data_IF_168474470269
#
_entry.id   IF_168474470269
#
_cell.length_a   1.000
_cell.length_b   1.000
_cell.length_c   1.000
_cell.angle_alpha   90.00
_cell.angle_beta   90.00
_cell.angle_gamma   90.00
#
_symmetry.space_group_name_H-M   'P 1'
#
loop_
_entity.id
_entity.type
_entity.pdbx_description
1 polymer ?
#
# COMPACT_ATOMS: atom_id res chain seq x y z
N UNK A 1 3.71 -7.19 -12.04
CA UNK A 1 2.69 -7.25 -11.09
C UNK A 1 2.27 -5.63 -10.95
N UNK A 2 1.10 -5.66 -10.59
CA UNK A 2 0.74 -4.24 -9.72
C UNK A 2 1.23 -4.57 -8.22
N UNK A 3 2.18 -3.99 -7.80
CA UNK A 3 2.23 -3.96 -6.40
C UNK A 3 1.34 -3.30 -5.28
N UNK A 4 0.55 -3.88 -4.06
CA UNK A 4 -0.30 -2.93 -3.70
C UNK A 4 -1.57 -3.30 -3.47
N UNK A 5 -1.82 -4.32 -4.93
CA UNK A 5 -3.38 -4.91 -5.24
C UNK A 5 -3.94 -6.15 -4.47
N UNK A 6 -5.10 -6.08 -3.84
CA UNK A 6 -5.25 -7.34 -3.05
C UNK A 6 -6.98 -7.92 -3.91
N UNK A 7 -6.87 -8.68 -3.85
CA UNK A 7 -8.51 -9.44 -4.02
C UNK A 7 -8.69 -10.42 -2.66
N UNK A 8 -9.72 -9.93 -2.67
CA UNK A 8 -10.51 -10.43 -0.92
C UNK A 8 -11.67 -10.91 -1.19
N UNK A 9 -12.27 -12.25 -1.04
CA UNK A 9 -12.94 -13.12 -1.29
C UNK A 9 -13.49 -12.75 0.40
N UNK A 10 -15.18 -12.72 0.70
CA UNK A 10 -15.43 -12.66 2.10
C UNK A 10 -16.56 -14.00 1.89
N UNK A 11 -16.76 -14.14 3.22
CA UNK A 11 -17.80 -15.36 3.30
C UNK A 11 -19.44 -15.17 3.05
N UNK A 12 -20.56 -15.65 2.79
CA UNK A 12 -21.79 -15.19 2.28
C UNK A 12 -22.32 -14.93 3.82
N UNK A 13 -21.84 -15.64 4.63
CA UNK A 13 -22.63 -15.34 6.18
C UNK A 13 -21.98 -14.19 6.69
N UNK A 14 -21.24 -13.64 6.29
CA UNK A 14 -20.21 -12.45 6.47
C UNK A 14 -21.07 -11.57 6.45
N UNK A 15 -21.53 -9.75 6.94
CA UNK A 15 -21.91 -8.93 6.44
C UNK A 15 -21.03 -8.71 5.22
N UNK A 16 -19.69 -8.24 5.05
CA UNK A 16 -18.86 -7.67 3.89
C UNK A 16 -19.71 -8.37 2.55
N UNK A 17 -20.00 -9.63 3.08
CA UNK A 17 -20.57 -10.69 1.39
C UNK A 17 -21.77 -10.78 1.43
N UNK A 18 -21.94 -10.09 2.34
CA UNK A 18 -23.76 -10.07 1.63
C UNK A 18 -23.58 -8.39 1.37
N UNK A 19 -22.96 -7.68 1.76
CA UNK A 19 -23.05 -6.48 0.87
C UNK A 19 -22.55 -6.32 -0.48
N UNK A 20 -21.94 -6.95 -0.59
CA UNK A 20 -20.76 -7.09 -2.06
C UNK A 20 -21.47 -8.04 -3.07
N UNK A 21 -22.52 -8.69 -2.14
CA UNK A 21 -23.03 -9.40 -3.05
C UNK A 21 -24.87 -8.48 -3.34
N UNK A 22 -24.59 -8.24 -2.48
CA UNK A 22 -26.17 -6.92 -2.79
C UNK A 22 -25.68 -5.81 -3.96
N UNK A 23 -24.59 -5.49 -4.22
CA UNK A 23 -23.82 -4.60 -4.92
C UNK A 23 -23.33 -5.56 -6.74
N UNK A 24 -23.54 -6.63 -6.51
CA UNK A 24 -23.52 -7.31 -7.48
C UNK A 24 -24.82 -7.39 -8.31
N UNK A 25 -25.89 -7.80 -7.76
CA UNK A 25 -27.49 -8.02 -7.97
C UNK A 25 -28.03 -6.68 -8.49
N UNK A 26 -27.44 -5.50 -8.15
CA UNK A 26 -27.82 -4.15 -8.21
C UNK A 26 -28.49 -3.66 -7.32
N UNK A 27 -28.92 -4.04 -6.66
CA UNK A 27 -29.49 -3.81 -5.16
C UNK A 27 -29.26 -2.31 -4.73
N UNK A 28 -27.45 -2.15 -4.38
CA UNK A 28 -26.77 -1.02 -4.20
C UNK A 28 -25.55 -0.72 -5.32
N UNK A 29 -25.40 0.54 -4.96
CA UNK A 29 -24.16 0.99 -5.61
C UNK A 29 -22.67 0.97 -4.86
N UNK A 30 -21.88 0.31 -5.87
CA UNK A 30 -20.44 0.27 -5.54
C UNK A 30 -19.81 1.73 -4.39
N UNK A 31 -20.47 2.57 -4.38
CA UNK A 31 -19.85 3.77 -3.18
C UNK A 31 -20.66 3.45 -1.53
N UNK A 32 -21.90 2.37 -1.95
CA UNK A 32 -22.69 2.22 -0.48
C UNK A 32 -21.54 0.87 0.20
N UNK A 33 -20.09 0.90 -0.48
CA UNK A 33 -19.57 -0.51 0.31
C UNK A 33 -18.45 0.33 0.22
N UNK A 34 -18.43 1.47 0.04
CA UNK A 34 -16.52 2.32 0.56
C UNK A 34 -16.29 1.75 2.02
N UNK A 35 -17.01 2.12 2.98
CA UNK A 35 -16.91 2.10 4.22
C UNK A 35 -16.22 0.60 4.75
N UNK A 36 -16.53 -0.21 3.76
CA UNK A 36 -15.51 -1.52 4.00
C UNK A 36 -13.73 -1.26 3.61
N UNK A 37 -13.87 -0.62 2.91
CA UNK A 37 -12.02 -0.25 2.45
C UNK A 37 -11.79 0.53 3.55
N UNK A 38 -12.11 1.70 4.58
CA UNK A 38 -12.22 2.28 4.76
C UNK A 38 -12.09 2.06 6.21
N UNK A 39 -12.69 0.39 6.95
CA UNK A 39 -12.85 -0.13 8.14
C UNK A 39 -11.82 -1.08 7.87
N UNK A 40 -10.74 -1.88 6.51
CA UNK A 40 -10.09 -2.32 6.62
C UNK A 40 -9.03 -1.45 7.07
N UNK A 41 -9.25 -0.36 6.39
CA UNK A 41 -7.61 0.58 6.52
C UNK A 41 -7.02 0.66 7.82
N UNK A 42 -8.34 1.75 8.87
CA UNK A 42 -8.29 1.37 10.10
C UNK A 42 -7.52 0.57 10.53
N UNK A 43 -8.23 -0.53 10.68
CA UNK A 43 -8.00 -1.85 11.22
C UNK A 43 -6.42 -2.49 11.16
N UNK A 44 -6.27 -2.52 9.78
CA UNK A 44 -4.57 -2.51 9.18
C UNK A 44 -3.35 -1.56 9.47
N UNK A 45 -3.93 -0.11 9.65
CA UNK A 45 -3.36 0.61 9.98
C UNK A 45 -2.46 0.96 8.72
N UNK A 46 -3.25 1.30 7.50
CA UNK A 46 -2.74 1.43 6.28
C UNK A 46 -3.96 1.75 5.02
N UNK A 47 -3.83 2.76 4.47
CA UNK A 47 -5.05 3.33 3.10
C UNK A 47 -5.27 2.32 2.37
N UNK A 48 -6.60 1.87 2.32
CA UNK A 48 -6.79 1.06 1.18
C UNK A 48 -8.38 1.64 0.37
N UNK A 49 -8.35 1.72 -1.10
CA UNK A 49 -9.37 2.08 -1.69
C UNK A 49 -10.31 0.53 -2.17
N UNK A 50 -11.39 1.03 -2.12
CA UNK A 50 -11.51 -0.20 -2.88
C UNK A 50 -11.85 0.48 -4.41
N UNK A 51 -11.61 -0.49 -5.20
CA UNK A 51 -11.17 -0.46 -6.63
C UNK A 51 -12.55 -0.55 -7.43
N UNK A 52 -12.85 -2.30 -6.68
CA UNK A 52 -13.64 -2.60 -8.16
C UNK A 52 -14.63 -3.51 -6.92
N UNK A 53 -15.77 -3.89 -6.95
CA UNK A 53 -16.56 -5.12 -6.51
C UNK A 53 -16.43 -6.28 -7.74
N UNK A 54 -15.85 -7.69 -7.45
CA UNK A 54 -15.68 -8.58 -8.56
C UNK A 54 -16.18 -9.50 -8.15
N UNK A 55 -16.63 -10.56 -9.34
CA UNK A 55 -17.71 -12.07 -9.01
C UNK A 55 -17.36 -12.56 -7.77
N UNK A 56 -18.45 -12.85 -7.26
CA UNK A 56 -18.55 -13.80 -6.28
C UNK A 56 -18.33 -13.10 -4.97
N UNK A 57 -18.96 -12.06 -3.93
CA UNK A 57 -18.47 -11.73 -3.09
C UNK A 57 -16.79 -11.27 -2.95
N UNK A 58 -16.03 -10.55 -4.08
CA UNK A 58 -14.89 -10.26 -3.87
C UNK A 58 -15.14 -8.66 -4.04
N UNK A 59 -13.90 -7.83 -3.50
CA UNK A 59 -13.52 -6.88 -3.44
C UNK A 59 -11.86 -6.83 -4.01
N UNK A 60 -11.71 -5.93 -4.96
CA UNK A 60 -10.65 -5.18 -4.99
C UNK A 60 -10.31 -4.35 -4.66
N UNK A 61 -9.44 -4.31 -3.80
CA UNK A 61 -8.62 -3.48 -2.37
C UNK A 61 -7.17 -3.02 -3.19
N UNK A 62 -6.90 -1.44 -3.65
CA UNK A 62 -5.58 -0.98 -3.90
C UNK A 62 -5.03 -0.19 -3.22
N UNK A 63 -3.98 -0.59 -2.10
CA UNK A 63 -3.29 0.56 -1.76
C UNK A 63 -3.10 2.11 -2.53
N UNK A 64 -3.85 2.84 -1.44
CA UNK A 64 -3.69 4.45 -1.67
C UNK A 64 -2.50 4.86 -1.35
N UNK A 65 -1.48 4.45 -2.23
CA UNK A 65 -0.10 4.85 -1.89
C UNK A 65 -0.05 6.55 -1.65
N UNK A 66 -0.99 7.39 -2.37
CA UNK A 66 -1.45 9.12 -1.74
C UNK A 66 -1.54 9.22 -0.48
N UNK A 67 -2.37 8.73 0.00
CA UNK A 67 -2.83 8.64 1.22
C UNK A 67 -1.83 8.14 2.07
N UNK A 68 -1.02 6.91 1.99
CA UNK A 68 0.20 6.57 2.24
C UNK A 68 0.83 7.25 2.81
N UNK A 69 1.81 7.71 1.72
CA UNK A 69 2.75 9.14 1.36
C UNK A 69 2.06 10.34 2.58
N UNK A 70 0.87 10.97 2.44
CA UNK A 70 0.57 11.48 2.97
C UNK A 70 0.31 11.23 4.89
N UNK A 71 0.24 10.32 5.04
CA UNK A 71 0.35 9.16 6.78
C UNK A 71 1.77 9.50 6.81
N UNK A 72 3.02 8.91 5.96
CA UNK A 72 4.26 9.27 6.42
C UNK A 72 4.45 10.12 6.76
N UNK A 73 4.57 11.41 5.50
CA UNK A 73 5.06 12.32 5.83
C UNK A 73 4.71 13.06 7.35
N UNK A 74 3.34 13.10 7.47
CA UNK A 74 2.68 13.92 8.64
C UNK A 74 2.80 12.87 9.79
N UNK A 75 3.26 11.60 9.85
CA UNK A 75 4.14 10.82 10.93
C UNK A 75 5.74 11.54 11.15
N UNK A 76 6.44 11.85 10.12
CA UNK A 76 7.90 12.20 9.72
C UNK A 76 7.75 13.47 10.51
N UNK A 77 6.77 14.42 10.26
CA UNK A 77 6.75 15.98 10.50
C UNK A 77 6.08 15.40 12.19
N UNK A 78 5.77 14.85 12.94
CA UNK A 78 5.59 15.10 14.37
C UNK A 78 6.74 14.89 15.22
N UNK A 79 7.75 13.72 14.25
CA UNK A 79 9.55 13.54 15.41
C UNK A 79 9.88 14.87 15.22
N UNK A 80 10.62 15.34 16.21
CA UNK A 80 11.21 16.42 16.77
C UNK A 80 12.30 16.82 16.41
N UNK A 81 13.21 15.55 15.81
CA UNK A 81 14.12 15.51 15.41
C UNK A 81 14.12 16.05 13.59
N UNK A 82 13.19 15.64 12.97
CA UNK A 82 12.86 15.98 11.43
C UNK A 82 12.76 17.57 11.36
N UNK A 83 13.23 17.93 10.25
CA UNK A 83 13.71 19.37 9.88
C UNK A 83 12.82 19.50 8.48
N UNK A 84 12.48 18.55 7.63
CA UNK A 84 11.79 18.73 6.62
C UNK A 84 11.71 17.00 5.94
N UNK A 85 10.36 16.72 5.36
CA UNK A 85 10.53 15.25 5.42
C UNK A 85 9.62 15.21 3.65
N UNK A 86 10.23 14.90 3.05
CA UNK A 86 9.74 14.70 1.12
C UNK A 86 9.67 13.42 0.49
N UNK A 87 8.79 13.33 0.16
CA UNK A 87 8.22 11.84 -0.52
C UNK A 87 8.99 11.90 -2.01
N UNK A 88 9.99 10.92 -2.16
CA UNK A 88 10.82 10.86 -3.45
C UNK A 88 10.49 9.77 -3.91
N UNK A 89 10.51 10.09 -5.48
CA UNK A 89 10.23 8.95 -6.55
C UNK A 89 11.07 7.85 -6.43
N UNK A 90 11.44 6.81 -6.74
CA UNK A 90 12.57 6.57 -6.90
C UNK A 90 13.31 6.19 -8.36
N UNK A 91 14.49 6.58 -8.85
CA UNK A 91 15.00 7.29 -10.11
C UNK A 91 14.64 5.81 -11.33
N UNK A 92 13.73 6.33 -12.27
CA UNK A 92 13.58 5.56 -13.16
C UNK A 92 15.05 4.43 -13.75
N UNK A 93 14.70 3.46 -13.42
CA UNK A 93 16.28 2.42 -13.82
C UNK A 93 16.30 1.72 -12.17
N UNK A 94 15.80 1.49 -11.16
CA UNK A 94 15.57 0.08 -9.92
C UNK A 94 14.54 -0.69 -9.91
N UNK A 95 13.95 -0.94 -11.11
CA UNK A 95 12.93 -1.68 -11.16
C UNK A 95 10.95 -0.99 -11.70
N UNK A 96 10.40 -2.13 -11.50
CA UNK A 96 8.81 -1.83 -12.00
C UNK A 96 8.20 -0.49 -11.47
N UNK A 97 7.80 0.32 -12.33
CA UNK A 97 7.58 1.95 -11.47
C UNK A 97 6.49 1.54 -10.16
N UNK A 98 6.52 1.81 -9.09
CA UNK A 98 5.25 1.36 -7.78
C UNK A 98 5.97 0.16 -7.15
N UNK A 99 7.46 -0.39 -7.18
CA UNK A 99 7.04 -1.52 -6.71
C UNK A 99 8.36 -0.81 -5.09
N UNK A 100 8.28 0.54 -5.11
CA UNK A 100 8.28 1.25 -3.67
C UNK A 100 8.20 2.60 -3.16
N UNK A 101 8.18 2.68 -2.10
CA UNK A 101 7.94 4.40 -1.19
C UNK A 101 8.68 4.91 -0.64
N UNK A 102 9.68 6.07 -1.43
CA UNK A 102 10.75 6.35 -0.53
C UNK A 102 10.41 7.88 0.13
N UNK A 103 10.99 7.98 1.36
CA UNK A 103 10.70 9.18 1.90
C UNK A 103 12.19 10.22 2.38
N UNK A 104 12.34 10.98 2.38
CA UNK A 104 13.53 11.86 2.07
C UNK A 104 13.63 11.90 3.43
N UNK A 105 14.36 12.04 4.31
CA UNK A 105 14.03 13.16 5.46
C UNK A 105 15.31 13.86 6.01
N UNK A 106 14.97 14.96 6.20
CA UNK A 106 16.42 16.07 6.97
C UNK A 106 16.09 16.49 8.21
N UNK A 107 17.10 15.62 8.94
CA UNK A 107 17.18 15.79 9.97
C UNK A 107 17.31 17.03 10.93
N UNK A 108 17.21 17.79 12.01
CA UNK A 108 17.58 19.17 12.20
C UNK A 108 19.63 18.82 13.05
N UNK A 109 19.97 19.66 12.72
CA UNK A 109 21.61 19.97 12.85
C UNK A 109 21.54 19.03 14.22
N UNK A 110 22.81 19.22 14.57
CA UNK A 110 23.27 18.29 15.99
C UNK A 110 21.95 16.82 16.25
N UNK A 111 21.20 16.37 15.31
CA UNK A 111 20.73 15.12 16.32
C UNK A 111 21.64 14.59 16.00
N UNK A 112 21.38 13.64 17.71
CA UNK A 112 22.12 12.83 17.94
C UNK A 112 22.38 11.40 17.34
N UNK A 113 23.25 10.13 17.02
CA UNK A 113 23.36 9.35 16.20
C UNK A 113 22.07 8.01 16.82
N UNK A 114 22.17 7.79 18.09
CA UNK A 114 20.82 7.17 18.51
C UNK A 114 19.51 7.56 18.00
N UNK A 115 19.24 8.80 17.92
CA UNK A 115 18.16 9.57 17.59
C UNK A 115 17.78 8.86 15.62
N UNK A 116 18.35 9.03 15.25
CA UNK A 116 19.11 8.66 13.63
C UNK A 116 18.79 7.22 13.67
N UNK A 117 19.06 6.73 14.19
CA UNK A 117 19.32 5.09 14.14
C UNK A 117 17.56 4.64 14.89
N UNK A 118 17.20 5.19 15.95
CA UNK A 118 15.99 4.71 16.57
C UNK A 118 14.66 5.14 15.29
N UNK A 119 14.70 6.27 14.17
CA UNK A 119 13.86 7.33 13.81
C UNK A 119 12.99 6.24 12.85
N UNK A 120 13.83 5.27 12.26
CA UNK A 120 13.06 4.13 11.10
C UNK A 120 12.08 3.31 12.29
N UNK A 121 12.45 2.81 13.35
CA UNK A 121 11.43 2.35 13.67
C UNK A 121 10.52 3.21 14.60
N UNK A 122 10.06 4.39 14.58
CA UNK A 122 9.30 5.29 14.89
C UNK A 122 8.31 5.46 13.84
N UNK A 123 8.97 4.93 12.00
CA UNK A 123 8.33 5.44 11.45
C UNK A 123 7.52 4.23 10.68
N UNK A 124 7.33 2.89 11.33
CA UNK A 124 6.72 2.09 11.15
C UNK A 124 5.14 1.64 10.58
N UNK A 125 4.85 1.33 9.34
CA UNK A 125 4.01 1.31 9.40
C UNK A 125 3.02 0.07 9.73
N UNK A 126 2.08 0.30 10.33
CA UNK A 126 1.42 -0.72 11.34
C UNK A 126 1.85 -2.06 11.43
N UNK A 127 2.85 -1.85 11.86
CA UNK A 127 3.86 -3.33 12.13
C UNK A 127 3.85 -3.99 11.17
N UNK A 128 3.23 -3.72 9.62
CA UNK A 128 2.94 -4.44 8.28
C UNK A 128 4.41 -4.00 7.71
N UNK A 129 5.20 -2.98 7.73
CA UNK A 129 5.91 -2.29 7.18
C UNK A 129 7.36 -1.71 8.30
N UNK A 130 8.12 -2.41 8.01
CA UNK A 130 9.79 -1.72 8.48
C UNK A 130 10.70 -1.06 7.26
N UNK A 131 10.87 0.19 7.17
CA UNK A 131 11.48 0.88 6.48
C UNK A 131 12.97 0.88 6.21
N UNK A 132 13.42 0.34 5.19
CA UNK A 132 15.02 0.18 5.20
C UNK A 132 15.54 1.42 5.15
N UNK A 133 16.00 1.60 6.20
CA UNK A 133 17.24 3.27 6.21
C UNK A 133 18.70 3.04 5.70
N UNK A 134 18.82 4.15 4.69
CA UNK A 134 19.76 3.80 3.67
C UNK A 134 20.51 5.77 4.12
N UNK A 135 21.69 5.71 4.41
CA UNK A 135 22.31 7.24 4.49
C UNK A 135 22.09 7.77 3.19
N UNK A 136 21.66 9.07 2.99
CA UNK A 136 21.91 9.84 1.68
C UNK A 136 23.31 10.67 1.81
N UNK A 137 24.39 9.89 1.08
CA UNK A 137 25.68 10.07 1.13
C UNK A 137 26.61 11.38 1.28
N UNK A 138 25.98 12.61 1.64
CA UNK A 138 26.34 13.57 1.86
C UNK A 138 25.72 14.79 3.05
N UNK A 139 24.47 15.20 3.49
CA UNK A 139 23.71 16.18 3.50
C UNK A 139 23.16 15.63 5.14
N UNK A 140 23.66 14.72 6.09
CA UNK A 140 22.76 14.70 6.73
C UNK A 140 21.67 14.19 6.81
N UNK A 141 21.06 13.69 5.72
CA UNK A 141 19.74 13.38 5.29
C UNK A 141 19.37 11.78 5.53
N UNK A 142 18.18 11.31 5.85
CA UNK A 142 18.17 10.03 6.09
C UNK A 142 17.12 9.66 4.93
N UNK A 143 17.52 8.43 4.06
CA UNK A 143 16.24 7.85 2.86
C UNK A 143 15.81 6.62 3.63
N UNK A 144 14.55 6.62 3.50
CA UNK A 144 13.81 5.44 4.24
C UNK A 144 12.96 4.98 3.25
N UNK A 145 13.38 3.78 2.74
CA UNK A 145 12.27 2.86 1.51
C UNK A 145 11.44 2.25 2.04
N UNK A 146 10.14 1.99 2.01
CA UNK A 146 9.35 0.95 1.63
C UNK A 146 9.06 -0.06 0.28
N UNK A 147 9.35 -0.92 1.16
CA UNK A 147 8.93 -2.02 -0.21
C UNK A 147 7.22 -2.72 -0.26
N UNK A 148 6.48 -2.09 -1.18
CA UNK A 148 5.75 -2.64 -1.28
C UNK A 148 5.03 -4.09 -1.65
N UNK A 149 6.01 -4.53 -1.99
CA UNK A 149 5.43 -5.73 -2.04
C UNK A 149 5.68 -6.65 -0.73
N UNK A 150 6.50 -6.38 -0.11
CA UNK A 150 6.53 -6.71 1.11
C UNK A 150 5.08 -6.44 1.52
N UNK A 151 4.77 -5.00 1.57
CA UNK A 151 3.91 -4.47 2.66
C UNK A 151 1.91 -5.10 1.66
N UNK A 152 2.76 -5.91 0.82
CA UNK A 152 1.26 -6.26 0.29
C UNK A 152 1.23 -7.99 0.84
N UNK A 153 2.67 -8.72 0.77
CA UNK A 153 2.19 -9.94 1.48
C UNK A 153 1.89 -9.87 2.83
N UNK A 154 2.71 -8.47 3.81
CA UNK A 154 2.22 -8.51 4.91
C UNK A 154 0.41 -8.48 4.86
N UNK A 155 -0.02 -7.52 4.27
CA UNK A 155 -1.58 -7.16 4.22
C UNK A 155 -2.62 -8.51 3.87
N UNK A 156 -1.35 -9.15 3.01
CA UNK A 156 -2.56 -10.48 2.43
C UNK A 156 -2.43 -11.33 3.85
N UNK A 157 -1.46 -11.57 4.53
CA UNK A 157 -1.36 -12.44 5.94
C UNK A 157 -2.38 -12.22 6.58
N UNK A 158 -2.33 -10.86 7.26
CA UNK A 158 -3.04 -9.71 7.93
C UNK A 158 -4.29 -10.62 7.59
N UNK A 159 -5.08 -10.33 6.22
CA UNK A 159 -6.43 -9.97 5.93
C UNK A 159 -6.62 -11.56 5.56
N UNK A 160 -6.18 -12.21 5.60
CA UNK A 160 -6.49 -13.59 5.55
C UNK A 160 -6.79 -14.66 7.08
N UNK A 161 -6.32 -13.96 8.11
CA UNK A 161 -6.76 -14.37 9.40
C UNK A 161 -7.86 -14.12 9.98
N UNK A 162 -8.75 -13.29 9.00
CA UNK A 162 -10.19 -12.45 9.41
C UNK A 162 -10.81 -13.56 9.62
N UNK A 163 -12.14 -13.90 10.35
CA UNK A 163 -13.02 -14.73 10.36
C UNK A 163 -14.16 -14.91 9.15
N UNK A 164 -14.16 -13.36 8.58
CA UNK A 164 -15.25 -12.74 7.87
C UNK A 164 -14.86 -13.19 5.93
N UNK A 165 -13.24 -13.71 6.18
CA UNK A 165 -12.77 -14.22 4.80
C UNK A 165 -12.40 -15.23 4.22
N UNK A 166 -12.49 -15.70 3.02
CA UNK A 166 -12.82 -17.03 2.63
C UNK A 166 -11.36 -16.79 1.89
N UNK A 167 -10.97 -16.28 1.30
CA UNK A 167 -9.35 -15.90 0.94
C UNK A 167 -8.82 -14.28 0.56
N UNK A 168 -7.93 -14.25 0.19
CA UNK A 168 -6.95 -13.34 -0.17
C UNK A 168 -5.62 -13.40 -0.57
N UNK A 169 -5.78 -12.63 -2.08
CA UNK A 169 -4.15 -13.15 -3.39
C UNK A 169 -4.04 -11.36 -3.19
N UNK A 170 -2.41 -11.23 -3.88
CA UNK A 170 -2.38 -10.35 -4.81
C UNK A 170 -3.09 -10.45 -6.06
N UNK A 171 -4.04 -9.40 -6.60
CA UNK A 171 -4.13 -8.66 -8.08
C UNK A 171 -2.88 -9.12 -8.88
N UNK A 172 -2.60 -10.30 -9.36
CA UNK A 172 -1.35 -10.64 -10.27
C UNK A 172 -2.29 -10.16 -11.89
N UNK A 173 -2.52 -9.28 -12.36
CA UNK A 173 -3.09 -9.02 -13.53
C UNK A 173 -2.08 -8.89 -14.39
N UNK A 174 -1.82 -10.10 -15.34
CA UNK A 174 -1.19 -10.17 -16.33
C UNK A 174 -1.72 -9.63 -17.08
N UNK A 175 -0.73 -7.95 -17.95
CA UNK A 175 -1.19 -7.41 -18.87
C UNK A 175 -1.30 -8.29 -20.03
N UNK A 176 -2.52 -8.15 -21.28
CA UNK A 176 -2.42 -8.52 -22.56
C UNK A 176 -1.07 -8.25 -23.08
N UNK A 177 -0.30 -9.63 -23.15
CA UNK A 177 0.71 -9.28 -24.22
C UNK A 177 0.29 -9.01 -25.99
N UNK A 178 0.23 -7.77 -26.05
CA UNK A 178 -0.50 -7.36 -27.52
C UNK A 178 0.14 -8.17 -28.27
N UNK A 179 -1.07 -8.96 -29.76
CA UNK A 179 -0.11 -9.66 -29.79
C UNK A 179 1.05 -8.95 -31.34
N UNK A 180 1.91 -9.81 -31.47
CA UNK A 180 2.90 -9.23 -32.36
C UNK A 180 2.24 -8.83 -33.54
N UNK A 181 2.68 -7.31 -33.70
CA UNK A 181 2.08 -6.71 -35.16
C UNK A 181 2.21 -7.80 -36.23
N UNK A 182 0.60 -7.80 -36.76
CA UNK A 182 0.76 -9.17 -37.86
C UNK A 182 1.44 -8.26 -39.12
N UNK A 183 2.22 -8.96 -39.51
CA UNK A 183 3.25 -8.15 -40.62
C UNK A 183 2.99 -7.50 -41.66
N UNK A 184 4.19 -6.10 -41.69
CA UNK A 184 4.04 -5.87 -43.12
C UNK A 184 5.11 -6.43 -43.63
N UNK A 185 4.15 -7.24 -44.48
CA UNK A 185 4.33 -7.36 -45.45
C UNK A 185 4.65 -6.36 -46.79
N UNK A 186 5.47 -6.62 -47.12
CA UNK A 186 6.18 -5.76 -48.31
C UNK A 186 5.23 -4.87 -49.20
#
# INVERSE_FOLDING_TARGET
MMSGDLIVKFRDTSEAGRQLAAVLAGQRTVASVAPLAAQLSSELGVPLLLAQVTSGREALLALDRAALGRSLLARAGREASVQKAVLTVPPQGSGLPGAELVLRIELRPNTAAAVREALPGRLVLATLARPQAAADGGDGALRLRYDIDALTLALIAKVQQRPDVEYVQANRLLRPVAPPAAGASR
#
